data_IF_789549737889
#
_entry.id   IF_789549737889
#
_cell.length_a   1.000
_cell.length_b   1.000
_cell.length_c   1.000
_cell.angle_alpha   90.00
_cell.angle_beta   90.00
_cell.angle_gamma   90.00
#
_symmetry.space_group_name_H-M   'P 1'
#
loop_
_entity.id
_entity.type
_entity.pdbx_description
1 polymer ?
#
# COMPACT_ATOMS: atom_id res chain seq x y z
N UNK A 1 86.70 20.52 -30.70
CA UNK A 1 85.50 19.93 -30.63
C UNK A 1 84.75 19.43 -29.72
N UNK A 2 83.67 20.14 -29.50
CA UNK A 2 82.56 20.09 -28.12
C UNK A 2 81.42 18.96 -28.45
N UNK A 3 81.33 17.79 -28.22
CA UNK A 3 80.06 16.85 -28.54
C UNK A 3 78.82 17.22 -27.67
N UNK A 4 77.91 17.79 -27.58
CA UNK A 4 76.72 18.64 -26.77
C UNK A 4 75.58 16.87 -27.16
N UNK A 5 75.56 16.86 -25.81
CA UNK A 5 74.60 15.57 -25.75
C UNK A 5 72.92 16.09 -25.21
N UNK A 6 72.47 15.81 -26.14
CA UNK A 6 70.83 16.11 -25.95
C UNK A 6 69.87 15.49 -24.73
N UNK A 7 69.77 15.65 -23.80
CA UNK A 7 68.98 14.70 -23.10
C UNK A 7 67.14 14.94 -23.49
N UNK A 8 66.86 14.02 -24.18
CA UNK A 8 65.10 13.63 -23.94
C UNK A 8 64.43 13.79 -23.14
N UNK A 9 63.71 14.33 -21.98
CA UNK A 9 63.45 13.68 -20.94
C UNK A 9 61.59 13.31 -21.82
N UNK A 10 61.62 12.25 -21.54
CA UNK A 10 60.15 11.37 -21.87
C UNK A 10 59.38 11.67 -20.48
N UNK A 11 58.78 12.53 -20.46
CA UNK A 11 57.20 12.34 -19.85
C UNK A 11 56.08 11.72 -20.01
N UNK A 12 56.07 10.66 -18.66
CA UNK A 12 55.23 9.56 -18.87
C UNK A 12 53.67 10.12 -18.29
N UNK A 13 53.01 10.27 -19.26
CA UNK A 13 51.46 10.34 -18.49
C UNK A 13 51.32 8.84 -17.68
N UNK A 14 51.01 9.26 -16.31
CA UNK A 14 50.81 8.32 -15.71
C UNK A 14 49.22 8.44 -15.74
N UNK A 15 48.27 7.77 -16.60
CA UNK A 15 46.73 7.77 -16.73
C UNK A 15 46.30 6.83 -15.38
N UNK A 16 45.88 7.48 -14.48
CA UNK A 16 45.12 6.82 -13.37
C UNK A 16 43.86 5.70 -13.70
N UNK A 17 43.93 4.86 -13.63
CA UNK A 17 42.61 4.36 -13.58
C UNK A 17 41.42 4.82 -13.30
N UNK A 18 40.54 5.75 -13.00
CA UNK A 18 39.13 5.99 -12.95
C UNK A 18 38.43 4.61 -12.67
N UNK A 19 38.63 4.42 -11.09
CA UNK A 19 37.70 3.40 -10.89
C UNK A 19 36.18 3.42 -11.59
N UNK A 20 36.00 3.01 -12.28
CA UNK A 20 34.15 3.11 -13.07
C UNK A 20 33.48 2.90 -11.66
N UNK A 21 32.82 3.47 -11.06
CA UNK A 21 31.53 3.22 -9.88
C UNK A 21 30.83 1.84 -10.68
N UNK A 22 30.73 1.04 -10.06
CA UNK A 22 29.43 -0.03 -10.46
C UNK A 22 28.58 0.75 -10.90
N UNK A 23 27.91 0.37 -12.02
CA UNK A 23 26.91 0.60 -12.84
C UNK A 23 25.57 0.27 -11.52
N UNK A 24 24.81 1.41 -11.03
CA UNK A 24 23.70 0.98 -10.02
C UNK A 24 22.14 0.80 -10.81
N UNK A 25 21.88 -0.20 -10.55
CA UNK A 25 20.57 -1.09 -11.09
C UNK A 25 19.66 -0.06 -11.50
N UNK A 26 19.11 0.24 -12.26
CA UNK A 26 17.71 1.64 -13.17
C UNK A 26 18.15 2.77 -12.64
N UNK A 27 19.35 3.07 -12.34
CA UNK A 27 19.81 4.50 -12.12
C UNK A 27 21.19 4.83 -13.24
N UNK A 28 20.77 5.86 -13.71
CA UNK A 28 22.08 6.40 -15.11
C UNK A 28 22.27 7.98 -14.78
N UNK A 29 22.91 8.14 -14.93
CA UNK A 29 22.97 9.97 -15.27
C UNK A 29 21.84 10.72 -15.24
N UNK A 30 20.41 10.19 -16.25
CA UNK A 30 19.80 10.85 -16.92
C UNK A 30 18.30 10.60 -16.54
N UNK A 31 18.44 8.99 -15.74
CA UNK A 31 17.29 8.04 -15.62
C UNK A 31 17.15 7.84 -14.21
N UNK A 32 15.60 7.14 -13.63
CA UNK A 32 15.92 6.33 -12.48
C UNK A 32 14.53 5.56 -12.80
N UNK A 33 14.33 4.49 -13.18
CA UNK A 33 13.71 3.40 -13.45
C UNK A 33 13.08 2.33 -12.44
N UNK A 34 11.72 2.99 -12.15
CA UNK A 34 10.90 2.88 -11.18
C UNK A 34 9.67 1.61 -11.81
N UNK A 35 9.46 0.68 -11.06
CA UNK A 35 8.34 -0.43 -11.54
C UNK A 35 7.24 -1.01 -10.88
N UNK A 36 6.26 -1.45 -11.18
CA UNK A 36 5.02 -1.61 -10.28
C UNK A 36 4.26 -2.94 -11.05
N UNK A 37 4.03 -4.12 -10.38
CA UNK A 37 2.91 -4.53 -10.89
C UNK A 37 1.74 -4.59 -9.98
N UNK A 38 0.72 -4.61 -10.71
CA UNK A 38 -0.84 -4.39 -10.26
C UNK A 38 -2.23 -4.66 -11.05
N UNK A 39 -3.62 -4.77 -9.97
CA UNK A 39 -4.11 -4.75 -11.41
C UNK A 39 -4.91 -3.98 -11.79
N UNK A 40 -4.64 -4.38 -13.05
CA UNK A 40 -5.48 -2.98 -14.36
C UNK A 40 -7.02 -3.76 -14.72
N UNK A 41 -6.61 -5.01 -15.06
CA UNK A 41 -8.15 -5.41 -15.46
C UNK A 41 -8.94 -6.38 -14.87
N UNK A 42 -8.39 -7.06 -13.41
CA UNK A 42 -9.19 -7.96 -12.64
C UNK A 42 -10.21 -7.48 -11.82
N UNK A 43 -10.38 -8.21 -10.45
CA UNK A 43 -11.13 -7.83 -9.52
C UNK A 43 -10.55 -6.76 -8.53
N UNK A 44 -9.50 -6.30 -8.49
CA UNK A 44 -9.10 -5.12 -7.79
C UNK A 44 -8.82 -4.16 -8.84
N UNK A 45 -8.87 -4.32 -9.94
CA UNK A 45 -8.78 -3.24 -10.89
C UNK A 45 -8.92 -1.83 -10.71
N UNK A 46 -10.19 -1.54 -9.57
CA UNK A 46 -10.16 -0.06 -9.27
C UNK A 46 -9.29 0.05 -8.66
N UNK A 47 -8.25 -0.94 -7.27
CA UNK A 47 -7.27 -0.13 -6.37
C UNK A 47 -5.94 0.13 -7.45
N UNK A 48 -5.64 -0.90 -8.51
CA UNK A 48 -4.49 -0.54 -9.35
C UNK A 48 -4.53 0.62 -10.41
N UNK A 49 -5.50 0.64 -10.81
CA UNK A 49 -5.62 1.84 -12.32
C UNK A 49 -5.78 3.28 -11.31
N UNK A 50 -6.24 3.39 -10.26
CA UNK A 50 -6.51 4.71 -9.78
C UNK A 50 -5.09 4.78 -9.14
N UNK A 51 -4.66 4.07 -7.79
CA UNK A 51 -3.26 4.18 -7.58
C UNK A 51 -2.14 3.86 -8.76
N UNK A 52 -1.82 3.67 -9.34
CA UNK A 52 -0.91 3.51 -10.57
C UNK A 52 -0.84 4.95 -11.20
N UNK A 53 -2.19 5.38 -11.62
CA UNK A 53 -2.61 7.16 -12.05
C UNK A 53 -1.88 8.00 -11.30
N UNK A 54 -2.01 7.86 -10.32
CA UNK A 54 -1.60 9.27 -9.07
C UNK A 54 0.15 9.17 -8.96
N UNK A 55 0.62 7.49 -9.02
CA UNK A 55 2.23 7.66 -9.55
C UNK A 55 2.27 8.45 -10.38
N UNK A 56 1.81 7.73 -11.09
CA UNK A 56 2.35 8.50 -12.97
C UNK A 56 2.33 9.66 -12.55
N UNK A 57 1.09 10.33 -12.32
CA UNK A 57 0.52 12.06 -12.12
C UNK A 57 2.10 12.67 -11.22
N UNK A 58 2.19 12.29 -10.01
CA UNK A 58 3.36 12.86 -9.23
C UNK A 58 4.50 12.80 -10.14
N UNK A 59 5.43 11.53 -10.80
CA UNK A 59 6.46 11.62 -11.09
C UNK A 59 6.35 12.16 -12.57
N UNK A 60 5.26 12.50 -13.29
CA UNK A 60 5.10 13.42 -14.16
C UNK A 60 5.45 14.89 -13.93
N UNK A 61 5.09 15.04 -12.68
CA UNK A 61 5.43 16.22 -12.07
C UNK A 61 6.54 17.26 -11.78
N UNK A 62 7.03 15.74 -11.07
CA UNK A 62 8.30 15.83 -10.84
C UNK A 62 9.65 15.79 -12.42
N UNK A 63 8.99 15.40 -12.70
CA UNK A 63 9.90 14.77 -14.53
C UNK A 63 9.75 16.63 -14.99
N UNK A 64 8.30 16.85 -15.29
CA UNK A 64 8.36 18.41 -15.49
C UNK A 64 8.98 19.14 -14.75
N UNK A 65 9.26 19.33 -13.39
CA UNK A 65 10.35 20.22 -12.45
C UNK A 65 11.61 19.99 -12.73
N UNK A 66 11.70 19.40 -13.41
CA UNK A 66 13.76 19.21 -13.75
C UNK A 66 14.09 17.90 -13.52
N UNK A 67 13.07 16.84 -12.52
CA UNK A 67 13.42 15.01 -12.20
C UNK A 67 14.26 15.42 -10.64
N UNK A 68 14.41 14.48 -10.25
CA UNK A 68 15.27 14.05 -9.19
C UNK A 68 16.81 14.35 -9.21
N UNK A 69 17.57 15.39 -8.56
CA UNK A 69 19.05 15.55 -8.93
C UNK A 69 18.92 15.62 -10.31
N UNK A 70 18.57 16.16 -11.04
CA UNK A 70 18.94 16.23 -12.30
C UNK A 70 18.38 14.75 -13.84
N UNK A 71 17.99 13.78 -12.97
CA UNK A 71 17.54 12.44 -13.12
C UNK A 71 15.38 12.45 -13.78
N UNK A 72 15.23 12.34 -14.84
CA UNK A 72 13.93 11.80 -14.83
C UNK A 72 13.76 10.46 -14.31
N UNK A 73 12.05 10.66 -13.71
CA UNK A 73 11.45 9.02 -13.30
C UNK A 73 11.17 8.37 -14.37
N UNK A 74 10.83 6.88 -14.85
CA UNK A 74 11.03 6.40 -15.90
C UNK A 74 10.30 5.11 -15.22
N UNK A 75 8.70 5.15 -15.14
CA UNK A 75 7.89 4.74 -14.48
C UNK A 75 7.00 3.58 -15.39
N UNK A 76 7.64 2.28 -15.13
CA UNK A 76 6.91 1.00 -15.78
C UNK A 76 5.38 0.10 -15.00
N UNK A 77 4.71 -0.03 -15.66
CA UNK A 77 3.51 -0.76 -14.77
C UNK A 77 2.87 -1.85 -15.41
N UNK A 78 2.94 -2.85 -15.01
CA UNK A 78 2.86 -4.69 -15.68
C UNK A 78 1.37 -4.73 -15.13
N UNK A 79 0.49 -5.21 -15.67
CA UNK A 79 -0.92 -5.48 -15.18
C UNK A 79 -0.90 -7.35 -14.60
N UNK A 80 -0.87 -7.62 -13.47
CA UNK A 80 -0.81 -8.78 -12.69
C UNK A 80 -2.80 -9.13 -12.72
N UNK A 81 -3.38 -8.66 -12.67
CA UNK A 81 -4.67 -9.50 -12.94
C UNK A 81 -5.33 -10.14 -11.56
N UNK A 82 -4.57 -9.46 -10.52
CA UNK A 82 -4.60 -10.00 -9.22
C UNK A 82 -4.44 -11.76 -8.98
N UNK A 83 -3.30 -11.98 -9.84
CA UNK A 83 -2.87 -13.68 -10.12
C UNK A 83 -1.39 -13.56 -9.47
N UNK A 84 -0.74 -14.35 -9.14
CA UNK A 84 0.16 -15.03 -8.64
C UNK A 84 1.28 -15.40 -9.28
N UNK A 85 0.58 -15.99 -10.80
CA UNK A 85 2.07 -16.34 -11.86
C UNK A 85 2.09 -15.40 -12.25
N UNK A 86 1.26 -14.33 -12.46
CA UNK A 86 1.32 -13.08 -13.15
C UNK A 86 2.33 -12.09 -12.89
N UNK A 87 1.87 -12.07 -11.48
CA UNK A 87 2.86 -11.25 -10.70
C UNK A 87 4.05 -11.60 -10.79
N UNK A 88 4.60 -12.96 -10.56
CA UNK A 88 5.84 -13.20 -10.95
C UNK A 88 6.45 -12.82 -12.20
N UNK A 89 5.77 -13.40 -13.44
CA UNK A 89 6.06 -12.88 -14.51
C UNK A 89 6.51 -11.14 -14.87
N UNK A 90 5.63 -11.01 -14.33
CA UNK A 90 5.59 -9.07 -14.19
C UNK A 90 6.68 -8.67 -12.97
N UNK A 91 7.00 -9.35 -12.34
CA UNK A 91 8.32 -9.07 -11.67
C UNK A 91 9.50 -9.42 -11.90
N UNK A 92 9.80 -10.56 -12.32
CA UNK A 92 10.58 -11.47 -13.35
C UNK A 92 11.30 -10.32 -14.13
N UNK A 93 10.56 -9.38 -15.04
CA UNK A 93 10.19 -8.87 -16.23
C UNK A 93 10.85 -7.64 -15.60
N UNK A 94 10.08 -6.76 -14.41
CA UNK A 94 10.68 -5.51 -14.17
C UNK A 94 12.43 -5.84 -13.59
N UNK A 95 12.28 -6.86 -12.68
CA UNK A 95 13.72 -6.62 -12.50
C UNK A 95 14.83 -7.25 -13.33
N UNK A 96 14.56 -8.34 -13.84
CA UNK A 96 15.57 -9.14 -14.97
C UNK A 96 15.67 -8.27 -16.06
N UNK A 97 14.64 -7.81 -16.67
CA UNK A 97 14.53 -7.35 -18.39
C UNK A 97 14.60 -5.66 -18.31
N UNK A 98 13.81 -5.15 -17.04
CA UNK A 98 13.59 -3.36 -17.50
C UNK A 98 14.78 -3.05 -16.56
N UNK A 99 15.26 -3.85 -15.49
CA UNK A 99 16.34 -3.61 -14.59
C UNK A 99 15.81 -2.34 -13.54
N UNK A 100 14.96 -2.18 -12.93
CA UNK A 100 14.45 -1.59 -12.24
C UNK A 100 14.91 -1.00 -11.10
N UNK A 101 15.15 -0.05 -10.53
CA UNK A 101 16.22 0.28 -9.25
C UNK A 101 15.67 0.16 -7.80
N UNK A 102 13.82 0.23 -8.27
CA UNK A 102 12.89 -0.16 -6.82
C UNK A 102 11.19 -0.11 -7.48
N UNK A 103 11.38 -1.07 -6.71
CA UNK A 103 9.48 -1.16 -7.06
C UNK A 103 8.77 -0.99 -5.94
N UNK A 104 7.58 -0.11 -6.52
CA UNK A 104 6.57 0.65 -5.58
C UNK A 104 5.21 0.06 -5.92
N UNK A 105 4.18 0.25 -5.19
CA UNK A 105 3.00 0.23 -4.85
C UNK A 105 2.99 -1.07 -5.60
N UNK A 106 3.48 -2.46 -5.17
CA UNK A 106 2.59 -3.86 -6.16
C UNK A 106 1.57 -4.09 -5.62
N UNK A 107 0.62 -4.49 -5.92
CA UNK A 107 -0.88 -5.06 -6.10
C UNK A 107 -0.79 -6.02 -5.34
N UNK A 108 -1.17 -6.56 -4.23
CA UNK A 108 -1.71 -7.60 -3.26
C UNK A 108 -0.91 -8.47 -2.18
N UNK A 109 -1.69 -8.98 -1.51
CA UNK A 109 -0.34 -9.36 -0.51
C UNK A 109 0.21 -10.62 -0.83
N UNK A 110 -0.69 -12.04 -1.70
CA UNK A 110 -0.24 -12.57 -1.89
C UNK A 110 0.35 -13.01 -2.92
N UNK A 111 0.48 -11.84 -4.03
CA UNK A 111 1.35 -11.91 -4.78
C UNK A 111 2.56 -11.00 -4.55
N UNK A 112 3.02 -10.40 -3.68
CA UNK A 112 3.98 -9.69 -2.65
C UNK A 112 4.64 -10.87 -1.96
N UNK A 113 4.32 -11.07 -1.03
CA UNK A 113 5.19 -12.37 -0.59
C UNK A 113 5.40 -13.56 -1.28
N UNK A 114 4.79 -13.88 -2.76
CA UNK A 114 5.17 -14.63 -3.80
C UNK A 114 6.56 -14.17 -4.68
N UNK A 115 6.89 -12.45 -4.82
CA UNK A 115 7.53 -12.16 -5.25
C UNK A 115 9.03 -11.30 -4.46
N UNK A 116 8.44 -10.72 -3.38
CA UNK A 116 9.34 -10.18 -2.37
C UNK A 116 10.80 -10.68 -2.07
N UNK A 117 10.63 -12.13 -2.10
CA UNK A 117 11.65 -12.60 -1.59
C UNK A 117 12.97 -12.75 -2.89
N UNK A 118 12.74 -13.47 -3.81
CA UNK A 118 13.81 -12.39 -4.76
C UNK A 118 13.96 -11.56 -5.09
N UNK A 119 13.05 -10.85 -5.31
CA UNK A 119 13.45 -8.58 -5.62
C UNK A 119 14.18 -8.66 -4.41
N UNK A 120 13.98 -9.03 -2.94
CA UNK A 120 15.24 -8.38 -2.09
C UNK A 120 16.55 -8.76 -2.12
N UNK A 121 16.14 -10.68 -2.85
CA UNK A 121 17.57 -10.43 -2.99
C UNK A 121 18.61 -10.44 -3.74
N UNK A 122 17.90 -9.33 -4.89
CA UNK A 122 18.35 -8.97 -6.10
C UNK A 122 18.83 -7.49 -5.47
N UNK A 123 18.63 -6.71 -4.37
CA UNK A 123 18.78 -5.83 -3.80
C UNK A 123 17.80 -4.67 -4.25
N UNK A 124 16.73 -4.82 -4.66
CA UNK A 124 15.74 -4.27 -5.42
C UNK A 124 14.37 -4.04 -4.03
N UNK A 125 14.16 -2.49 -3.78
CA UNK A 125 13.52 -2.13 -2.69
C UNK A 125 11.87 -2.49 -3.04
N UNK A 126 11.43 -2.93 -1.86
CA UNK A 126 9.58 -3.17 -1.79
C UNK A 126 9.46 -2.34 -1.42
N UNK A 127 8.96 -1.24 -1.60
CA UNK A 127 7.99 0.90 -1.22
C UNK A 127 6.54 0.55 -1.58
N UNK A 128 6.14 0.68 -0.62
CA UNK A 128 4.64 1.09 -0.13
C UNK A 128 3.53 0.21 -1.11
N UNK A 129 4.19 -1.05 -1.08
CA UNK A 129 3.20 -1.99 -1.57
C UNK A 129 1.61 -2.07 -1.62
N UNK A 130 0.90 -1.78 -2.90
CA UNK A 130 -0.75 -1.77 -2.58
C UNK A 130 -1.02 -2.59 -1.66
N UNK A 131 -0.65 -2.90 -0.63
CA UNK A 131 -1.53 -3.75 0.15
C UNK A 131 -0.62 -3.28 1.94
N UNK A 132 -1.77 -3.78 3.15
CA UNK A 132 -1.46 -3.21 3.94
C UNK A 132 -0.66 -4.60 5.09
N UNK A 133 -0.62 -5.58 4.29
CA UNK A 133 -0.30 -6.75 5.32
C UNK A 133 0.71 -6.59 6.14
N UNK A 134 1.31 -7.04 7.12
CA UNK A 134 2.32 -6.94 8.09
C UNK A 134 3.52 -7.07 7.62
N UNK A 135 3.46 -8.21 6.57
CA UNK A 135 4.74 -8.90 5.91
C UNK A 135 5.74 -7.75 4.57
N UNK A 136 4.83 -6.55 4.72
CA UNK A 136 5.67 -5.41 3.98
C UNK A 136 6.52 -4.88 5.00
N UNK A 137 6.59 -5.12 5.77
CA UNK A 137 7.66 -4.55 6.87
C UNK A 137 8.26 -5.40 7.87
N UNK A 138 7.63 -6.53 8.49
CA UNK A 138 7.21 -7.44 9.38
C UNK A 138 8.27 -8.77 8.30
N UNK A 139 9.11 -9.89 8.97
CA UNK A 139 10.33 -9.72 9.89
C UNK A 139 11.27 -8.34 9.20
N UNK A 140 11.57 -7.54 10.08
CA UNK A 140 12.61 -6.26 9.22
C UNK A 140 13.21 -7.07 8.21
N UNK A 141 13.47 -6.37 7.11
CA UNK A 141 14.70 -5.96 6.51
C UNK A 141 14.64 -4.52 5.73
N UNK A 142 16.27 -4.32 5.60
CA UNK A 142 16.38 -2.78 5.25
C UNK A 142 15.73 -2.26 3.86
N UNK A 143 15.33 -2.76 3.09
CA UNK A 143 15.09 -2.92 1.61
C UNK A 143 13.23 -2.76 1.68
N UNK A 144 12.82 -2.88 2.67
CA UNK A 144 11.06 -2.91 3.19
C UNK A 144 10.51 -1.77 3.41
N UNK A 145 9.88 -0.99 2.98
CA UNK A 145 8.85 -0.20 3.97
C UNK A 145 7.37 -0.25 3.33
N UNK A 146 6.93 -0.15 4.66
CA UNK A 146 5.06 -0.22 4.53
C UNK A 146 4.87 1.44 5.08
N UNK A 147 3.70 2.36 3.80
CA UNK A 147 3.05 3.19 3.95
C UNK A 147 2.42 3.06 5.30
N UNK A 148 1.43 2.59 5.73
CA UNK A 148 0.80 2.95 6.95
C UNK A 148 0.55 1.64 8.06
N UNK A 149 -0.65 1.80 8.70
CA UNK A 149 -1.15 0.87 9.92
C UNK A 149 -1.56 -0.73 8.74
N UNK A 150 -1.16 -1.61 9.60
CA UNK A 150 -1.12 -3.18 8.37
C UNK A 150 -2.87 -3.51 8.86
N UNK A 151 -2.82 -4.20 8.08
CA UNK A 151 -4.09 -5.04 8.91
C UNK A 151 -4.26 -5.52 10.01
N UNK A 152 -3.88 -6.18 9.97
CA UNK A 152 -3.04 -6.93 11.38
C UNK A 152 -3.35 -5.44 12.82
N UNK A 153 -2.75 -4.09 12.65
CA UNK A 153 -3.16 -3.02 13.94
C UNK A 153 -4.14 -2.52 13.29
N UNK A 154 -4.73 -2.04 12.51
CA UNK A 154 -6.27 -2.12 12.46
C UNK A 154 -7.17 -2.72 12.73
N UNK A 155 -6.67 -4.65 12.40
CA UNK A 155 -8.00 -4.83 13.21
C UNK A 155 -7.58 -5.65 14.72
N UNK A 156 -6.79 -5.25 15.27
CA UNK A 156 -6.66 -5.58 16.47
C UNK A 156 -7.09 -4.06 17.31
N UNK A 157 -6.73 -2.57 16.70
CA UNK A 157 -7.62 -1.11 17.51
C UNK A 157 -8.86 -1.78 17.07
N UNK A 158 -9.73 -2.08 15.73
CA UNK A 158 -10.75 -2.28 15.47
C UNK A 158 -11.57 -3.38 16.29
N UNK A 159 -11.50 -4.77 16.76
CA UNK A 159 -11.55 -5.36 18.06
C UNK A 159 -11.71 -5.08 19.02
N UNK A 160 -10.98 -4.24 19.87
CA UNK A 160 -10.53 -4.00 20.83
C UNK A 160 -11.94 -2.65 21.07
N UNK A 161 -11.80 -2.18 20.34
CA UNK A 161 -12.85 -0.85 20.02
C UNK A 161 -14.25 -1.31 20.29
N UNK A 162 -14.41 -2.68 19.68
CA UNK A 162 -16.18 -3.00 19.59
C UNK A 162 -16.40 -4.33 20.70
N UNK A 163 -15.46 -4.64 21.24
CA UNK A 163 -15.00 -5.14 22.50
C UNK A 163 -15.45 -4.58 23.80
N UNK A 164 -15.07 -2.94 24.13
CA UNK A 164 -14.98 -2.58 24.88
C UNK A 164 -16.09 -1.28 25.06
N UNK A 165 -15.78 -0.69 23.57
CA UNK A 165 -17.12 0.69 23.99
C UNK A 165 -19.01 -0.34 23.41
N UNK A 166 -18.84 -1.45 22.49
CA UNK A 166 -19.89 -1.98 21.62
C UNK A 166 -20.18 -3.00 22.47
N UNK A 167 -19.59 -3.63 23.41
CA UNK A 167 -19.87 -5.30 24.27
C UNK A 167 -20.12 -6.24 23.60
N UNK A 168 -18.81 -6.31 22.75
CA UNK A 168 -18.74 -7.95 21.50
C UNK A 168 -18.25 -8.55 22.08
N UNK A 169 -18.71 -9.83 22.58
CA UNK A 169 -18.17 -11.29 22.92
C UNK A 169 -18.04 -12.36 22.09
N UNK A 170 -19.46 -12.07 21.00
CA UNK A 170 -19.13 -13.74 20.19
C UNK A 170 -18.58 -13.00 18.93
N UNK A 171 -17.20 -12.80 18.97
CA UNK A 171 -17.00 -12.45 17.93
C UNK A 171 -16.57 -13.56 16.44
N UNK A 172 -16.84 -13.16 15.19
CA UNK A 172 -16.31 -14.42 13.96
C UNK A 172 -15.86 -13.82 13.20
N UNK A 173 -15.15 -14.71 11.92
CA UNK A 173 -14.36 -14.19 11.32
C UNK A 173 -15.15 -14.80 9.90
N UNK A 174 -14.60 -14.07 8.95
CA UNK A 174 -14.85 -14.39 7.48
C UNK A 174 -14.10 -13.70 6.69
N UNK A 175 -13.23 -14.82 5.82
CA UNK A 175 -11.75 -13.81 5.21
C UNK A 175 -11.64 -15.01 4.06
N UNK A 176 -10.52 -14.02 2.85
CA UNK A 176 -10.04 -14.80 1.46
C UNK A 176 -9.39 -15.95 2.74
N UNK A 177 -9.24 -17.60 1.91
CA UNK A 177 -8.03 -18.09 2.03
C UNK A 177 -7.14 -17.89 1.23
N UNK A 178 -5.87 -16.93 1.76
CA UNK A 178 -4.81 -15.94 1.46
C UNK A 178 -3.83 -15.37 2.50
N UNK A 179 -3.20 -15.02 2.72
CA UNK A 179 -2.27 -14.28 3.08
C UNK A 179 -2.81 -12.84 3.60
N UNK A 180 -3.30 -12.99 2.66
CA UNK A 180 -4.07 -11.08 2.96
C UNK A 180 -5.30 -11.61 4.05
N UNK A 181 -6.13 -12.60 4.17
CA UNK A 181 -7.07 -13.22 4.88
C UNK A 181 -6.49 -13.56 6.14
N UNK A 182 -5.47 -13.60 6.33
CA UNK A 182 -4.95 -14.27 7.30
C UNK A 182 -4.32 -13.81 7.75
N UNK A 183 -3.34 -12.45 8.10
CA UNK A 183 -2.87 -11.40 8.10
C UNK A 183 -4.00 -10.22 8.90
N UNK A 184 -5.46 -10.50 8.47
CA UNK A 184 -6.69 -9.25 8.99
C UNK A 184 -6.76 -10.65 10.36
N UNK A 185 -7.25 -11.88 10.28
CA UNK A 185 -8.00 -12.56 11.37
C UNK A 185 -6.39 -12.79 12.00
N UNK A 186 -5.43 -12.83 12.04
CA UNK A 186 -4.29 -12.75 12.73
C UNK A 186 -4.18 -11.19 13.74
N UNK A 187 -4.74 -10.21 13.30
CA UNK A 187 -5.00 -8.90 14.29
C UNK A 187 -6.86 -9.45 14.92
N UNK A 188 -7.30 -9.70 14.44
CA UNK A 188 -8.49 -9.98 15.67
C UNK A 188 -8.27 -11.66 16.65
N UNK A 189 -7.52 -12.59 16.38
CA UNK A 189 -7.41 -13.57 16.81
C UNK A 189 -6.78 -13.00 18.24
N UNK A 190 -5.16 -12.06 18.21
CA UNK A 190 -4.66 -12.09 18.92
C UNK A 190 -5.25 -10.71 19.87
N UNK A 191 -5.92 -10.00 19.56
CA UNK A 191 -6.80 -8.58 20.14
C UNK A 191 -7.73 -9.52 21.48
N UNK A 192 -8.28 -10.45 20.43
CA UNK A 192 -9.22 -11.54 21.02
C UNK A 192 -8.63 -12.11 22.50
N UNK A 193 -7.61 -12.70 21.72
CA UNK A 193 -6.91 -13.53 22.93
C UNK A 193 -6.29 -12.57 24.34
N UNK A 194 -5.53 -11.19 23.77
CA UNK A 194 -4.96 -10.25 24.73
C UNK A 194 -6.21 -9.88 25.86
N UNK A 195 -7.76 -10.12 25.40
CA UNK A 195 -8.70 -9.86 26.35
C UNK A 195 -9.29 -10.74 26.64
N UNK A 196 -8.89 -12.22 26.81
CA UNK A 196 -9.26 -13.61 27.73
C UNK A 196 -10.60 -13.53 26.58
N UNK A 197 -10.66 -13.82 25.06
CA UNK A 197 -11.91 -14.12 24.43
C UNK A 197 -11.36 -14.95 23.22
N UNK A 198 -11.76 -15.24 22.16
CA UNK A 198 -11.31 -16.00 21.07
C UNK A 198 -12.46 -15.81 19.94
N UNK A 199 -12.24 -16.47 18.88
CA UNK A 199 -12.95 -16.11 17.52
C UNK A 199 -14.19 -17.29 17.95
N UNK A 200 -15.58 -17.16 17.61
CA UNK A 200 -16.32 -18.35 17.89
C UNK A 200 -16.67 -19.47 16.77
N UNK A 201 -16.55 -18.42 15.66
CA UNK A 201 -16.57 -19.15 14.14
C UNK A 201 -15.83 -18.41 12.94
N UNK A 202 -15.20 -19.18 12.30
CA UNK A 202 -14.69 -18.56 11.11
C UNK A 202 -15.28 -19.34 10.15
N UNK A 203 -15.22 -18.59 8.77
CA UNK A 203 -15.39 -19.15 7.57
C UNK A 203 -14.45 -18.88 6.29
N UNK A 204 -13.79 -19.39 5.58
CA UNK A 204 -12.79 -18.91 4.21
C UNK A 204 -13.50 -19.15 3.27
N UNK A 205 -13.17 -18.26 2.04
CA UNK A 205 -13.80 -18.15 0.94
C UNK A 205 -12.53 -17.97 -0.28
N UNK A 206 -12.33 -18.76 -1.60
CA UNK A 206 -11.26 -18.07 -2.53
C UNK A 206 -11.82 -16.89 -3.18
N UNK A 207 -10.68 -16.10 -3.98
CA UNK A 207 -11.08 -14.94 -4.34
C UNK A 207 -11.79 -14.96 -5.51
N UNK A 208 -12.00 -15.92 -6.37
CA UNK A 208 -12.96 -16.68 -7.24
C UNK A 208 -14.56 -17.10 -7.00
N UNK A 209 -14.54 -16.69 -5.37
CA UNK A 209 -16.22 -17.34 -4.78
C UNK A 209 -16.40 -16.19 -5.43
N UNK A 210 -18.11 -16.50 -5.25
CA UNK A 210 -19.28 -15.35 -5.50
C UNK A 210 -20.59 -15.39 -5.02
N UNK A 211 -20.30 -16.90 -4.39
CA UNK A 211 -21.79 -17.24 -3.70
C UNK A 211 -21.40 -17.71 -1.93
N UNK A 212 -21.79 -16.51 -0.68
CA UNK A 212 -21.57 -16.27 0.20
C UNK A 212 -22.59 -16.67 1.39
N UNK A 213 -24.04 -17.75 0.67
CA UNK A 213 -24.74 -17.88 1.36
C UNK A 213 -24.46 -19.03 2.64
N UNK A 214 -23.96 -20.13 2.10
CA UNK A 214 -23.64 -20.98 3.26
C UNK A 214 -22.85 -20.65 4.18
N UNK A 215 -21.56 -19.66 3.75
CA UNK A 215 -20.43 -19.23 4.70
C UNK A 215 -21.55 -18.52 5.59
N UNK A 216 -22.15 -17.20 5.20
CA UNK A 216 -23.24 -16.23 6.38
C UNK A 216 -24.10 -17.21 6.83
N UNK A 217 -24.71 -18.52 6.87
CA UNK A 217 -25.53 -19.00 7.46
C UNK A 217 -24.75 -20.02 8.61
N UNK A 218 -23.53 -20.39 7.83
CA UNK A 218 -22.57 -20.78 9.17
C UNK A 218 -22.63 -19.98 10.65
N UNK A 219 -22.33 -18.54 10.14
CA UNK A 219 -21.50 -17.78 10.94
C UNK A 219 -23.05 -17.05 12.21
N UNK A 220 -24.51 -17.01 11.29
CA UNK A 220 -25.81 -16.61 11.93
C UNK A 220 -25.89 -17.74 13.12
N UNK A 221 -25.75 -19.27 12.65
CA UNK A 221 -26.46 -20.18 13.54
C UNK A 221 -25.06 -20.38 14.83
N UNK A 222 -23.95 -20.40 14.44
CA UNK A 222 -22.71 -20.39 15.45
C UNK A 222 -23.19 -18.84 16.59
N UNK A 223 -24.21 -17.81 16.32
CA UNK A 223 -24.41 -17.10 17.18
C UNK A 223 -23.44 -16.30 17.31
N UNK A 224 -22.79 -15.27 16.74
CA UNK A 224 -22.00 -14.49 16.38
C UNK A 224 -22.70 -12.96 16.78
N UNK A 225 -22.24 -12.12 17.66
CA UNK A 225 -22.54 -10.85 16.96
C UNK A 225 -21.76 -9.54 16.68
N UNK A 226 -20.06 -9.55 16.16
CA UNK A 226 -19.27 -9.03 15.38
C UNK A 226 -19.01 -9.57 14.24
N UNK A 227 -19.15 -9.81 13.27
CA UNK A 227 -18.19 -10.34 11.89
C UNK A 227 -16.99 -9.09 11.51
N UNK A 228 -15.78 -10.03 11.20
CA UNK A 228 -15.01 -8.96 11.10
C UNK A 228 -14.55 -9.92 9.43
N UNK A 229 -14.42 -8.87 8.84
CA UNK A 229 -14.42 -9.05 7.40
C UNK A 229 -12.59 -8.88 7.08
N UNK A 230 -11.82 -10.17 5.99
CA UNK A 230 -10.87 -10.37 5.74
C UNK A 230 -11.16 -10.41 4.36
N UNK A 231 -11.52 -9.26 3.49
CA UNK A 231 -12.38 -9.14 2.05
C UNK A 231 -12.00 -8.00 1.65
N UNK A 232 -11.78 -8.32 0.10
CA UNK A 232 -11.97 -7.00 -0.06
C UNK A 232 -13.27 -6.42 -1.04
N UNK A 233 -12.90 -5.08 -1.91
CA UNK A 233 -14.39 -4.55 -1.94
C UNK A 233 -15.55 -5.61 -2.68
N UNK A 234 -15.52 -6.22 -3.55
CA UNK A 234 -16.53 -6.76 -4.45
C UNK A 234 -16.54 -8.24 -3.09
N UNK A 235 -15.91 -8.58 -2.87
CA UNK A 235 -16.42 -9.78 -1.18
C UNK A 235 -16.98 -9.35 0.05
N UNK A 236 -16.44 -8.06 -0.18
CA UNK A 236 -17.31 -7.03 0.87
C UNK A 236 -18.60 -7.03 0.75
N UNK A 237 -18.82 -6.05 -0.34
CA UNK A 237 -20.68 -5.71 -0.75
C UNK A 237 -21.08 -7.28 -0.64
N UNK A 238 -20.89 -8.02 -1.51
CA UNK A 238 -21.63 -9.47 -1.72
C UNK A 238 -21.90 -9.54 -0.22
N UNK A 239 -20.97 -10.14 0.60
CA UNK A 239 -20.90 -10.53 2.06
C UNK A 239 -22.27 -9.83 2.77
N UNK A 240 -22.01 -8.50 2.80
CA UNK A 240 -22.74 -7.66 3.04
C UNK A 240 -23.97 -7.52 2.81
N UNK A 241 -24.18 -7.11 1.65
CA UNK A 241 -25.79 -7.78 0.78
C UNK A 241 -26.42 -9.00 1.42
N UNK A 242 -25.62 -9.82 1.62
CA UNK A 242 -26.22 -11.35 1.83
C UNK A 242 -26.44 -10.97 3.03
N UNK A 243 -25.97 -11.17 3.76
CA UNK A 243 -26.37 -10.52 5.83
C UNK A 243 -27.62 -10.19 5.47
N UNK A 244 -27.34 -8.81 5.05
CA UNK A 244 -29.03 -7.68 5.01
C UNK A 244 -30.02 -8.30 3.95
N UNK A 245 -30.01 -8.77 3.38
CA UNK A 245 -31.02 -9.91 2.66
C UNK A 245 -31.45 -10.48 3.27
N UNK A 246 -31.18 -11.49 4.12
CA UNK A 246 -31.54 -12.41 5.50
C UNK A 246 -32.18 -12.01 6.60
N UNK A 247 -32.57 -10.28 6.63
CA UNK A 247 -32.85 -9.99 8.05
C UNK A 247 -31.64 -9.79 9.05
N UNK A 248 -30.31 -10.34 8.96
CA UNK A 248 -29.52 -10.65 10.06
C UNK A 248 -28.88 -8.82 10.37
N UNK A 249 -29.20 -8.21 11.49
CA UNK A 249 -28.93 -7.33 11.86
C UNK A 249 -27.41 -7.36 12.89
N UNK A 250 -26.80 -7.20 12.00
CA UNK A 250 -25.45 -7.64 12.84
C UNK A 250 -24.35 -6.31 12.82
N UNK A 251 -23.84 -6.31 13.69
CA UNK A 251 -22.64 -5.58 13.48
C UNK A 251 -21.16 -6.61 12.95
N UNK A 252 -20.53 -5.08 12.07
CA UNK A 252 -19.58 -6.32 11.12
C UNK A 252 -18.54 -4.75 10.45
N UNK A 253 -17.35 -5.40 10.28
CA UNK A 253 -16.20 -4.47 10.63
C UNK A 253 -15.50 -5.23 9.23
N UNK A 254 -14.37 -4.13 8.43
CA UNK A 254 -13.64 -4.98 7.63
C UNK A 254 -12.47 -3.63 7.90
N UNK A 255 -11.68 -3.71 7.23
CA UNK A 255 -9.90 -3.36 6.74
C UNK A 255 -9.98 -2.49 5.64
N UNK A 256 -8.73 -1.68 5.48
CA UNK A 256 -8.36 -0.42 4.43
C UNK A 256 -8.84 -1.21 2.96
N UNK A 257 -9.05 -2.62 2.66
CA UNK A 257 -9.12 -3.14 1.32
C UNK A 257 -11.10 -3.20 0.78
N UNK A 258 -11.98 -2.83 2.44
CA UNK A 258 -13.07 -2.43 2.26
C UNK A 258 -13.19 -1.17 2.20
N UNK A 259 -12.34 -0.30 2.48
CA UNK A 259 -12.75 1.13 2.31
C UNK A 259 -12.67 1.51 1.54
N UNK A 260 -13.80 1.40 0.49
CA UNK A 260 -13.62 1.58 -0.57
C UNK A 260 -15.06 2.62 -1.25
N UNK A 261 -15.58 3.65 -2.44
CA UNK A 261 -16.34 4.58 -2.19
C UNK A 261 -17.78 3.57 -2.62
N UNK A 262 -17.18 2.18 -3.94
CA UNK A 262 -18.08 1.75 -3.99
C UNK A 262 -18.89 0.39 -2.78
N UNK A 263 -18.31 0.50 -2.02
CA UNK A 263 -18.94 -0.44 -1.08
C UNK A 263 -19.65 0.54 -0.21
N UNK A 264 -19.63 1.93 -0.04
CA UNK A 264 -20.17 2.85 0.41
C UNK A 264 -21.64 3.24 -0.32
N UNK A 265 -21.43 3.44 -1.99
CA UNK A 265 -22.03 3.69 -2.42
C UNK A 265 -23.18 2.67 -2.93
N UNK A 266 -23.41 1.51 -2.44
CA UNK A 266 -24.38 0.40 -3.28
C UNK A 266 -25.21 0.65 -3.16
N UNK A 267 -26.16 0.63 -4.35
CA UNK A 267 -27.71 0.94 -4.75
C UNK A 267 -28.13 -0.29 -3.62
N UNK A 268 -29.22 0.87 -2.71
CA UNK A 268 -30.48 0.40 -1.67
C UNK A 268 -29.85 0.52 -0.85
N UNK A 269 -28.56 1.02 -0.26
CA UNK A 269 -28.20 1.05 1.05
C UNK A 269 -27.13 -0.42 1.50
N UNK A 270 -27.73 -1.19 0.84
CA UNK A 270 -27.41 -2.83 1.21
C UNK A 270 -26.57 -2.99 2.82
N UNK A 271 -25.09 -1.81 2.50
CA UNK A 271 -23.56 -1.90 3.06
C UNK A 271 -24.04 -0.68 4.49
N UNK A 272 -25.07 -0.06 4.11
CA UNK A 272 -25.59 0.75 5.44
C UNK A 272 -25.19 0.03 7.02
N UNK A 273 -24.73 1.00 7.82
CA UNK A 273 -24.22 0.41 9.38
C UNK A 273 -22.62 -0.56 9.10
N UNK A 274 -22.16 -0.76 7.47
CA UNK A 274 -20.88 -1.29 7.38
C UNK A 274 -20.29 -0.89 8.22
N UNK A 275 -18.91 -0.94 8.89
CA UNK A 275 -17.75 0.00 9.54
C UNK A 275 -16.23 -0.70 8.76
N UNK A 276 -15.30 0.46 8.85
CA UNK A 276 -14.07 -0.08 8.50
C UNK A 276 -13.19 0.31 9.45
N UNK A 277 -12.30 -0.25 9.51
CA UNK A 277 -10.79 0.81 9.87
C UNK A 277 -10.09 0.84 8.45
N UNK A 278 -9.47 2.00 8.81
CA UNK A 278 -8.82 2.50 7.70
C UNK A 278 -7.63 3.48 8.17
N UNK A 279 -6.24 2.92 7.36
CA UNK A 279 -5.11 3.96 7.87
C UNK A 279 -5.73 5.39 7.93
N UNK A 280 -6.43 5.94 6.84
CA UNK A 280 -6.13 6.81 6.74
C UNK A 280 -8.03 7.23 6.52
N UNK A 281 -8.48 8.57 6.44
CA UNK A 281 -9.46 9.17 6.11
C UNK A 281 -9.80 9.63 4.70
N UNK A 282 -10.39 9.49 3.92
CA UNK A 282 -10.34 9.69 2.29
C UNK A 282 -11.13 10.80 2.01
N UNK A 283 -10.62 12.14 1.98
CA UNK A 283 -11.13 12.92 2.00
C UNK A 283 -10.94 13.65 0.26
N UNK A 284 -10.65 13.25 -0.30
CA UNK A 284 -10.15 13.91 -1.43
C UNK A 284 -11.22 14.26 -2.87
N UNK A 285 -12.11 13.74 -2.72
CA UNK A 285 -13.19 14.41 -3.69
C UNK A 285 -13.96 15.45 -2.67
N UNK A 286 -13.81 15.49 -1.91
CA UNK A 286 -14.90 16.60 -1.28
C UNK A 286 -14.04 18.06 -0.17
N UNK A 287 -13.02 17.73 -0.24
CA UNK A 287 -12.28 18.69 0.60
C UNK A 287 -11.72 20.34 -0.07
N UNK A 288 -12.17 21.11 0.74
CA UNK A 288 -12.41 22.19 -0.07
C UNK A 288 -10.50 23.19 0.39
N UNK A 289 -10.06 22.37 0.76
CA UNK A 289 -8.43 23.02 1.24
C UNK A 289 -7.81 23.10 -0.05
N UNK A 290 -7.04 24.06 -0.59
CA UNK A 290 -6.86 24.55 -1.85
C UNK A 290 -5.98 23.40 -2.43
N UNK A 291 -4.75 22.61 -1.60
CA UNK A 291 -4.06 21.75 -1.84
C UNK A 291 -4.69 20.69 -2.38
N UNK A 292 -5.45 20.09 -1.67
CA UNK A 292 -7.00 18.51 -2.02
C UNK A 292 -7.77 18.95 -3.01
N UNK A 293 -8.39 20.10 -3.21
CA UNK A 293 -9.01 20.94 -4.58
C UNK A 293 -7.89 20.16 -5.18
N UNK A 294 -6.96 21.15 -5.93
CA UNK A 294 -5.56 21.29 -6.60
C UNK A 294 -5.51 19.79 -6.95
N UNK A 295 -5.49 18.90 -6.42
CA UNK A 295 -4.87 17.12 -6.50
C UNK A 295 -6.19 16.97 -7.31
N UNK A 296 -7.79 16.98 -6.46
CA UNK A 296 -8.75 16.62 -7.12
C UNK A 296 -8.93 16.75 -8.76
N UNK A 297 -9.21 18.17 -8.35
CA UNK A 297 -9.36 18.98 -10.09
C UNK A 297 -8.29 18.06 -11.18
N UNK A 298 -7.15 18.93 -11.13
CA UNK A 298 -5.61 17.75 -11.59
C UNK A 298 -5.95 16.18 -11.68
N UNK A 299 -6.21 15.37 -11.07
CA UNK A 299 -6.85 13.84 -11.20
C UNK A 299 -7.62 13.95 -12.33
N UNK A 300 -8.95 14.37 -11.60
CA UNK A 300 -10.02 14.41 -12.88
C UNK A 300 -9.85 14.85 -14.18
N UNK A 301 -8.77 15.92 -14.66
CA UNK A 301 -8.22 16.36 -15.50
C UNK A 301 -7.76 15.32 -16.43
N UNK A 302 -6.62 14.77 -15.95
CA UNK A 302 -5.90 13.92 -16.33
C UNK A 302 -6.83 12.45 -16.90
N UNK A 303 -7.81 11.55 -15.49
CA UNK A 303 -8.37 10.33 -16.01
C UNK A 303 -9.84 10.29 -16.43
N UNK A 304 -10.42 11.67 -16.31
CA UNK A 304 -11.73 11.73 -16.58
C UNK A 304 -12.69 11.37 -15.55
N UNK A 305 -12.30 11.17 -14.16
CA UNK A 305 -12.86 10.73 -13.55
C UNK A 305 -12.62 10.93 -11.84
N UNK A 306 -13.36 11.63 -10.78
CA UNK A 306 -12.83 11.76 -9.77
C UNK A 306 -11.74 10.64 -8.76
N UNK A 307 -11.11 11.39 -8.29
CA UNK A 307 -10.06 10.64 -7.33
C UNK A 307 -10.81 9.69 -6.05
N UNK A 308 -10.21 8.62 -6.04
CA UNK A 308 -10.89 7.55 -5.07
C UNK A 308 -10.01 7.32 -3.95
N UNK A 309 -10.24 6.92 -3.36
CA UNK A 309 -9.23 6.42 -1.64
C UNK A 309 -7.89 5.60 -2.42
N UNK A 310 -7.97 4.96 -3.00
CA UNK A 310 -6.67 4.23 -3.57
C UNK A 310 -5.60 5.33 -4.49
N UNK A 311 -6.68 6.29 -5.20
CA UNK A 311 -5.71 7.55 -5.62
C UNK A 311 -5.22 8.16 -4.50
N UNK A 312 -5.98 8.79 -3.66
CA UNK A 312 -5.25 9.33 -2.18
C UNK A 312 -3.96 8.64 -1.62
N UNK A 313 -4.03 7.38 -1.36
CA UNK A 313 -3.04 6.49 -1.05
C UNK A 313 -2.17 6.32 -1.74
N UNK A 314 -2.17 6.70 -3.16
CA UNK A 314 -0.86 6.34 -4.27
C UNK A 314 -0.07 7.59 -4.35
N UNK A 315 -1.22 9.11 -4.16
CA UNK A 315 -0.60 9.99 -3.86
C UNK A 315 0.59 10.27 -2.90
N UNK A 316 0.03 10.00 -1.58
CA UNK A 316 0.76 9.97 -0.40
C UNK A 316 2.27 9.09 -0.21
N UNK A 317 1.95 7.65 -0.91
CA UNK A 317 3.13 7.41 -1.76
C UNK A 317 3.84 7.75 -2.24
N UNK A 318 3.45 8.52 -3.40
CA UNK A 318 4.56 9.15 -4.35
C UNK A 318 5.49 10.03 -3.99
N UNK A 319 4.79 11.43 -3.02
CA UNK A 319 5.09 12.25 -2.54
C UNK A 319 6.10 11.55 -1.35
N UNK A 320 6.00 10.59 -0.63
CA UNK A 320 7.27 10.35 0.03
C UNK A 320 8.32 9.58 -0.69
N UNK A 321 8.21 8.78 -1.79
CA UNK A 321 9.00 8.17 -2.59
C UNK A 321 9.54 9.22 -3.06
N UNK A 322 9.24 10.50 -3.77
CA UNK A 322 10.28 11.26 -4.12
C UNK A 322 11.04 12.47 -3.28
N UNK A 323 10.63 12.22 -2.30
CA UNK A 323 11.02 13.28 -1.13
C UNK A 323 12.22 12.42 -0.63
N UNK A 324 12.22 11.10 -0.76
CA UNK A 324 13.27 9.58 -0.36
C UNK A 324 14.49 9.86 -0.86
N UNK A 325 13.91 9.88 -2.65
CA UNK A 325 15.10 10.47 -3.91
C UNK A 325 15.65 11.32 -3.67
N UNK A 326 14.74 12.69 -3.52
CA UNK A 326 16.03 13.93 -3.06
C UNK A 326 16.55 13.71 -2.10
N UNK A 327 16.60 12.96 -1.00
CA UNK A 327 17.18 12.60 0.71
C UNK A 327 18.26 12.03 0.27
N UNK A 328 18.02 11.07 -0.67
CA UNK A 328 19.22 10.23 -1.13
C UNK A 328 20.50 11.30 -1.87
N UNK A 329 20.09 12.29 -2.10
CA UNK A 329 21.44 12.74 -3.20
C UNK A 329 21.31 12.26 -4.73
N UNK A 330 22.57 13.01 -5.53
CA UNK A 330 23.19 12.11 -6.63
C UNK A 330 23.73 11.20 -6.59
N UNK A 331 24.63 10.47 -5.68
CA UNK A 331 25.25 9.23 -5.63
C UNK A 331 24.27 7.97 -5.04
N UNK A 332 22.99 8.01 -5.94
CA UNK A 332 21.90 7.42 -5.68
C UNK A 332 21.95 5.92 -5.54
N UNK A 333 21.98 5.25 -4.71
CA UNK A 333 22.20 3.54 -4.90
C UNK A 333 21.04 3.27 -3.27
N UNK A 334 20.98 1.66 -3.63
CA UNK A 334 20.06 1.30 -2.92
C UNK A 334 20.69 1.88 -1.04
N UNK A 335 21.56 1.79 -0.69
CA UNK A 335 21.85 2.49 0.93
C UNK A 335 21.50 3.38 1.28
N UNK A 336 22.17 4.14 0.08
CA UNK A 336 21.68 6.18 -0.02
C UNK A 336 20.31 6.33 -0.07
N UNK A 337 19.33 5.70 -0.70
CA UNK A 337 18.20 5.56 -0.85
C UNK A 337 17.50 4.89 0.26
N UNK A 338 17.79 4.36 1.14
CA UNK A 338 17.18 3.59 2.25
C UNK A 338 17.52 4.85 3.68
N UNK A 339 18.81 5.31 3.41
CA UNK A 339 19.14 6.38 4.37
C UNK A 339 18.38 7.64 3.95
N UNK A 340 17.83 8.17 3.01
CA UNK A 340 16.56 8.96 2.50
C UNK A 340 15.30 8.54 2.80
N UNK A 341 15.24 7.03 2.77
CA UNK A 341 13.73 6.87 3.60
C UNK A 341 13.64 7.03 4.77
N UNK A 342 14.67 6.52 5.63
CA UNK A 342 14.82 6.41 7.23
C UNK A 342 15.25 7.61 8.13
N UNK A 343 15.35 8.83 6.58
CA UNK A 343 15.56 10.21 7.29
C UNK A 343 14.33 11.23 7.37
N UNK A 344 12.75 10.54 6.60
CA UNK A 344 11.80 10.94 6.91
C UNK A 344 10.82 10.88 8.65
N UNK A 345 11.09 12.18 8.91
CA UNK A 345 10.30 12.35 10.60
C UNK A 345 9.26 13.30 10.43
N UNK A 346 8.01 13.07 11.13
CA UNK A 346 7.01 13.54 11.47
C UNK A 346 6.27 14.15 10.07
N UNK A 347 6.47 13.65 9.00
CA UNK A 347 5.88 13.76 8.09
C UNK A 347 4.44 13.90 7.65
N UNK A 348 3.73 15.09 6.93
CA UNK A 348 2.10 15.09 6.82
C UNK A 348 1.94 14.94 5.09
N UNK A 349 1.04 14.75 5.37
CA UNK A 349 0.45 14.65 3.34
C UNK A 349 -0.39 15.93 3.38
N UNK A 350 -0.79 16.24 2.30
CA UNK A 350 -2.32 17.34 2.26
C UNK A 350 -3.21 16.60 2.69
N UNK A 351 -3.84 15.46 3.10
CA UNK A 351 -4.90 15.00 3.12
C UNK A 351 -5.23 14.90 4.92
N UNK A 352 -3.88 14.92 5.62
CA UNK A 352 -4.35 14.99 7.09
C UNK A 352 -4.43 13.62 7.78
N UNK A 353 -3.51 12.62 6.77
CA UNK A 353 -3.26 11.62 7.56
C UNK A 353 -2.61 12.23 8.69
N UNK A 354 -2.54 10.87 9.34
CA UNK A 354 -1.86 10.39 10.45
C UNK A 354 0.07 10.81 10.00
N UNK A 355 0.61 11.20 11.28
CA UNK A 355 2.06 11.75 11.03
C UNK A 355 2.66 10.31 10.68
N UNK A 356 3.65 10.62 9.28
CA UNK A 356 4.11 9.34 9.39
C UNK A 356 6.08 9.60 9.50
N UNK A 357 6.43 8.66 10.10
CA UNK A 357 7.81 8.47 10.26
C UNK A 357 8.54 7.37 10.19
N UNK A 358 9.71 7.30 9.64
CA UNK A 358 10.84 5.78 9.81
C UNK A 358 11.73 5.93 10.31
N UNK A 359 13.01 5.14 10.11
CA UNK A 359 13.85 4.98 10.79
C UNK A 359 14.70 3.47 10.83
N UNK A 360 16.12 3.55 11.18
CA UNK A 360 16.46 2.21 11.10
C UNK A 360 16.25 0.91 11.44
N UNK A 361 15.13 0.85 12.41
CA UNK A 361 14.54 -0.30 13.01
C UNK A 361 12.81 -0.12 12.98
N UNK A 362 12.09 1.02 11.81
CA UNK A 362 11.10 1.44 12.25
C UNK A 362 10.59 1.77 10.28
N UNK A 363 10.22 0.72 9.65
CA UNK A 363 9.99 0.70 7.95
C UNK A 363 8.34 0.86 8.37
N UNK A 364 7.83 0.92 9.21
CA UNK A 364 6.27 1.48 8.95
C UNK A 364 5.83 2.59 9.06
N UNK A 365 5.62 3.35 8.27
CA UNK A 365 5.44 4.95 8.34
C UNK A 365 4.21 5.22 9.63
N UNK A 366 3.18 4.78 9.91
CA UNK A 366 2.13 5.10 10.86
C UNK A 366 1.79 3.60 10.95
N UNK A 367 1.30 3.15 12.83
CA UNK A 367 0.10 2.12 13.43
C UNK A 367 -1.06 3.12 13.34
N UNK A 368 -1.29 3.96 12.90
CA UNK A 368 -2.92 4.51 14.06
C UNK A 368 -3.71 4.64 12.71
N UNK A 369 -5.04 4.15 12.97
CA UNK A 369 -5.77 3.92 12.28
C UNK A 369 -7.14 4.85 12.56
N UNK A 370 -8.11 4.57 11.90
CA UNK A 370 -9.77 5.40 11.85
C UNK A 370 -10.65 4.08 12.04
N UNK A 371 -11.95 4.60 12.80
CA UNK A 371 -12.87 4.05 12.54
C UNK A 371 -13.74 4.67 11.77
N UNK A 372 -14.46 4.08 10.42
CA UNK A 372 -15.19 4.99 9.69
C UNK A 372 -16.15 3.98 9.60
N UNK A 373 -17.28 4.28 8.88
CA UNK A 373 -18.84 3.86 9.02
C UNK A 373 -19.79 4.38 7.40
N UNK A 374 -20.39 3.36 7.40
CA UNK A 374 -20.90 3.42 6.12
C UNK A 374 -22.36 3.95 6.70
N UNK A 375 -22.99 5.39 6.11
CA UNK A 375 -24.04 6.18 6.46
C UNK A 375 -24.82 7.55 5.53
N UNK A 376 -25.65 6.71 5.13
CA UNK A 376 -26.23 7.63 4.02
C UNK A 376 -25.70 7.53 2.22
N UNK A 377 -24.98 6.33 2.37
CA UNK A 377 -24.42 5.86 0.92
C UNK A 377 -23.07 6.70 0.89
N UNK A 378 -22.44 7.23 2.25
CA UNK A 378 -21.03 7.74 2.36
C UNK A 378 -20.12 6.96 3.17
N UNK A 379 -18.76 7.18 3.48
CA UNK A 379 -18.08 6.86 4.83
C UNK A 379 -18.30 7.95 5.54
N UNK A 380 -18.41 7.73 6.74
CA UNK A 380 -18.12 8.54 7.80
C UNK A 380 -17.63 8.39 8.86
N UNK A 381 -16.08 9.31 9.50
CA UNK A 381 -15.31 9.19 10.39
C UNK A 381 -16.55 9.10 11.34
N UNK A 382 -16.06 7.89 12.71
CA UNK A 382 -16.78 7.85 13.60
C UNK A 382 -16.47 8.93 14.55
N UNK A 383 -14.87 8.89 14.48
CA UNK A 383 -13.98 9.79 15.45
C UNK A 383 -13.13 10.47 14.36
N UNK A 384 -12.85 11.60 14.30
CA UNK A 384 -11.53 12.27 13.70
C UNK A 384 -10.10 11.98 14.31
N UNK A 385 -10.41 11.54 15.86
CA UNK A 385 -8.99 10.90 16.43
C UNK A 385 -8.84 9.57 15.94
N UNK A 386 -6.99 9.26 15.40
CA UNK A 386 -6.96 7.95 15.32
C UNK A 386 -6.92 7.18 16.43
N UNK A 387 -6.67 5.65 16.46
CA UNK A 387 -6.71 4.87 17.34
C UNK A 387 -5.40 3.43 17.12
N UNK A 388 -4.85 3.12 18.42
CA UNK A 388 -4.13 2.08 18.24
C UNK A 388 -4.69 1.25 19.38
N UNK A 389 -4.25 0.20 19.07
CA UNK A 389 -3.97 -1.20 20.41
C UNK A 389 -3.33 -1.31 21.16
#
# INVERSE_FOLDING_TARGET
>A
MRKGLIAVALAGLLTTPTLAADAVRGVTDKEIVIGTYTDLSGVTAMWGVNNSNTWRMAFDEANAAGGINGRKIKYIVEDNQYQIPRSVQAANKLINKDGVFVMVANGGTPMNNATMPDQLAKGVPNIFPLTSARSMYEPFHHLKFGLAASYYDQMRAGVKLFVEKHGKKAVCGMSQDTDFGRDVMDGARDQLKAMNLSIVAETLHKPTDTDFSAPVARLRDAGCDLIVLGTITRDTIQIVSAIRKIGWNIDLIGQAASYDEAVAEVPGGATEGFYSMTPVIFVAAHDTRPEVAAFAEKYKKLFGKEPNFAAQLGYTGAQLMILALKNAGKDLNADTFVAGMESIHDWHDIFGSPTMTFGPKKHQGSSQSFLCVVKGGKWMPVSTTSVGY
#
